data_IF_695289913983
#
_entry.id   IF_695289913983
#
_cell.length_a   1.000
_cell.length_b   1.000
_cell.length_c   1.000
_cell.angle_alpha   90.00
_cell.angle_beta   90.00
_cell.angle_gamma   90.00
#
_symmetry.space_group_name_H-M   'P 1'
#
loop_
_entity.id
_entity.type
_entity.pdbx_description
1 polymer ?
#
# COMPACT_ATOMS: atom_id res chain seq x y z
N UNK A 1 -7.11 10.15 -9.48
CA UNK A 1 -6.17 10.31 -8.78
C UNK A 1 -5.72 9.25 -7.92
N UNK A 2 -4.16 8.81 -7.69
CA UNK A 2 -4.19 8.07 -7.43
C UNK A 2 -2.81 8.49 -6.34
N UNK A 3 -2.86 7.69 -4.96
CA UNK A 3 -1.68 8.20 -4.47
C UNK A 3 -1.17 7.01 -3.98
N UNK A 4 0.07 6.81 -3.62
CA UNK A 4 1.88 6.63 -3.38
C UNK A 4 1.96 6.70 -1.88
N UNK A 5 1.92 5.86 -1.11
CA UNK A 5 2.52 6.19 0.44
C UNK A 5 3.69 5.67 -0.26
N UNK A 6 4.51 6.08 0.09
CA UNK A 6 6.11 5.94 0.36
C UNK A 6 6.51 5.49 1.38
N UNK A 7 6.42 4.53 1.91
CA UNK A 7 7.13 3.88 3.65
C UNK A 7 8.57 3.84 3.31
N UNK A 8 9.09 3.91 2.56
CA UNK A 8 10.65 4.24 2.58
C UNK A 8 11.41 3.08 1.69
N UNK A 9 10.86 2.13 1.04
CA UNK A 9 11.31 1.10 0.45
C UNK A 9 11.92 1.58 -0.60
N UNK A 10 13.48 0.87 -0.76
CA UNK A 10 13.98 1.35 -2.10
C UNK A 10 13.55 1.15 -3.37
N UNK A 11 12.57 0.50 -3.51
CA UNK A 11 11.69 -0.04 -5.02
C UNK A 11 10.81 0.83 -4.85
N UNK A 12 10.15 2.06 -4.19
CA UNK A 12 9.39 2.91 -4.35
C UNK A 12 9.67 3.67 -5.38
N UNK A 13 11.14 3.96 -6.37
CA UNK A 13 11.05 4.83 -7.53
C UNK A 13 10.77 3.66 -8.47
N UNK A 14 11.40 2.51 -8.34
CA UNK A 14 10.91 1.80 -9.61
C UNK A 14 9.34 1.76 -9.92
N UNK A 15 8.55 1.94 -8.92
CA UNK A 15 7.01 2.01 -8.70
C UNK A 15 6.87 3.29 -9.79
N UNK A 16 7.24 4.04 -9.16
CA UNK A 16 6.92 5.97 -9.58
C UNK A 16 7.38 5.93 -10.98
N UNK A 17 8.40 5.48 -11.22
CA UNK A 17 8.84 5.06 -13.05
C UNK A 17 8.04 4.77 -13.82
N UNK A 18 7.71 3.22 -13.29
CA UNK A 18 6.37 2.51 -13.89
C UNK A 18 5.38 3.11 -14.01
N UNK A 19 4.52 3.67 -13.05
CA UNK A 19 3.45 4.48 -13.35
C UNK A 19 3.67 5.86 -14.24
N UNK A 20 4.84 6.47 -14.34
CA UNK A 20 5.10 7.76 -15.20
C UNK A 20 5.23 7.33 -16.25
N UNK A 21 5.60 6.05 -16.94
CA UNK A 21 6.20 5.36 -17.88
C UNK A 21 4.51 5.01 -18.29
N UNK A 22 3.28 4.81 -17.67
CA UNK A 22 2.11 4.15 -18.52
C UNK A 22 1.26 5.55 -18.94
N UNK A 23 1.89 6.62 -18.29
CA UNK A 23 0.91 7.73 -18.20
C UNK A 23 0.24 8.06 -16.93
N UNK A 24 0.18 7.46 -15.87
CA UNK A 24 -0.81 6.72 -15.05
C UNK A 24 -0.92 8.28 -14.40
N UNK A 25 -1.44 9.31 -14.08
CA UNK A 25 -1.03 10.25 -12.56
C UNK A 25 -1.12 9.79 -11.21
N UNK A 26 -0.12 10.65 -10.62
CA UNK A 26 -0.06 10.16 -8.97
C UNK A 26 0.46 10.87 -8.35
N UNK A 27 0.19 11.33 -7.15
CA UNK A 27 0.69 11.90 -6.33
C UNK A 27 1.58 10.78 -4.69
N UNK A 28 2.93 11.01 -4.89
CA UNK A 28 3.65 10.13 -3.60
C UNK A 28 3.94 11.11 -2.57
N UNK A 29 3.67 10.76 -1.41
CA UNK A 29 4.12 11.70 -0.23
C UNK A 29 4.14 10.04 0.79
N UNK A 30 5.17 10.85 1.77
CA UNK A 30 5.99 9.98 3.02
C UNK A 30 4.93 9.83 4.12
N UNK A 31 4.49 9.14 4.63
CA UNK A 31 3.79 9.35 6.16
C UNK A 31 3.78 10.33 6.61
N UNK A 32 4.96 10.76 6.97
CA UNK A 32 5.49 11.85 7.63
C UNK A 32 5.05 13.33 7.32
N UNK A 33 4.71 13.45 5.75
CA UNK A 33 4.74 14.34 5.31
C UNK A 33 2.83 14.30 5.11
N UNK A 34 2.37 13.17 4.92
CA UNK A 34 0.61 12.74 4.41
C UNK A 34 -0.18 13.67 5.13
N UNK A 35 -0.56 14.31 4.40
CA UNK A 35 -2.14 15.22 5.47
C UNK A 35 -2.98 13.98 5.42
N UNK A 36 -3.76 13.45 6.42
CA UNK A 36 -5.26 12.48 6.21
C UNK A 36 -6.18 13.65 5.80
N UNK A 37 -6.03 14.07 6.12
CA UNK A 37 -7.22 15.41 5.75
C UNK A 37 -7.30 15.13 4.22
N UNK A 38 -6.77 14.95 3.09
CA UNK A 38 -6.38 15.04 1.88
C UNK A 38 -6.95 13.77 1.06
N UNK A 39 -6.96 12.94 2.09
CA UNK A 39 -7.49 11.36 1.19
C UNK A 39 -8.61 11.41 0.25
N UNK A 40 -9.09 12.30 0.82
CA UNK A 40 -10.81 12.41 0.14
C UNK A 40 -10.37 12.41 -1.34
N UNK A 41 -9.44 12.93 -2.09
CA UNK A 41 -9.03 13.48 -3.29
C UNK A 41 -8.79 12.18 -4.09
N UNK A 42 -8.43 10.95 -3.59
CA UNK A 42 -7.75 9.68 -3.86
C UNK A 42 -8.60 8.67 -4.05
N UNK A 43 -8.75 8.28 -5.22
CA UNK A 43 -9.63 6.78 -5.61
C UNK A 43 -9.11 5.87 -5.13
N UNK A 44 -7.75 5.69 -5.61
CA UNK A 44 -6.79 4.18 -5.47
C UNK A 44 -5.67 4.68 -4.47
N UNK A 45 -5.52 4.30 -3.61
CA UNK A 45 -3.89 4.04 -2.71
C UNK A 45 -3.30 2.88 -2.81
N UNK A 46 -2.11 3.18 -3.03
CA UNK A 46 -0.77 1.90 -2.96
C UNK A 46 -0.03 2.56 -1.91
N UNK A 47 0.05 0.99 -0.87
CA UNK A 47 0.70 1.25 0.33
C UNK A 47 2.13 0.71 -0.19
N UNK A 48 3.67 0.98 -0.45
CA UNK A 48 5.01 0.62 -0.62
C UNK A 48 4.79 -0.74 0.84
N UNK A 49 6.26 -0.65 0.05
CA UNK A 49 7.09 -1.80 1.30
C UNK A 49 8.04 -0.60 2.47
N UNK A 50 8.33 -1.21 3.35
CA UNK A 50 9.35 -0.55 4.01
C UNK A 50 10.91 -1.14 4.05
N UNK A 51 11.88 0.18 4.73
CA UNK A 51 12.87 -0.25 5.06
C UNK A 51 13.44 -0.77 6.37
N UNK A 52 12.71 0.14 7.20
CA UNK A 52 12.97 0.09 8.67
C UNK A 52 11.21 -0.45 9.39
N UNK A 53 11.57 -0.42 10.40
CA UNK A 53 10.45 -1.09 11.80
C UNK A 53 9.91 0.59 11.96
N UNK A 54 8.99 1.04 12.08
CA UNK A 54 8.41 2.13 12.42
C UNK A 54 7.09 2.62 13.20
N UNK A 55 6.72 3.09 14.24
CA UNK A 55 6.04 2.63 15.39
C UNK A 55 4.56 3.88 14.35
N UNK A 56 5.57 5.07 14.15
CA UNK A 56 4.39 6.07 13.04
C UNK A 56 3.95 5.55 11.68
N UNK A 57 4.83 4.96 10.98
CA UNK A 57 4.48 4.50 10.23
C UNK A 57 3.50 3.86 10.19
N UNK A 58 3.66 2.59 10.97
CA UNK A 58 2.59 2.06 11.21
C UNK A 58 1.12 2.30 11.44
N UNK A 59 0.81 3.65 12.21
CA UNK A 59 0.17 4.14 12.72
C UNK A 59 -0.88 4.74 11.66
N UNK A 60 0.50 5.75 10.54
CA UNK A 60 -0.15 6.39 10.06
C UNK A 60 -1.27 5.46 8.85
N UNK A 61 -0.13 3.90 8.18
CA UNK A 61 -1.18 3.58 7.39
C UNK A 61 -2.07 2.62 8.00
N UNK A 62 -2.16 2.39 9.35
CA UNK A 62 -3.77 1.84 9.34
C UNK A 62 -4.43 3.12 9.25
N UNK A 63 -3.88 4.87 9.67
CA UNK A 63 -5.29 5.00 9.50
C UNK A 63 -5.47 5.16 8.37
N UNK A 64 -4.89 5.25 6.94
CA UNK A 64 -5.35 5.46 5.53
C UNK A 64 -6.06 4.00 5.97
N UNK A 65 -6.19 2.90 5.82
CA UNK A 65 -6.29 2.02 5.76
C UNK A 65 -7.83 1.54 5.86
N UNK A 66 -8.19 2.41 7.64
CA UNK A 66 -9.43 2.40 7.94
C UNK A 66 -10.39 3.63 6.85
N UNK A 67 -9.70 4.34 7.06
CA UNK A 67 -10.14 5.68 5.81
C UNK A 67 -10.52 5.03 4.57
N UNK A 68 -9.87 4.19 4.08
CA UNK A 68 -10.01 3.70 2.75
C UNK A 68 -11.51 2.92 2.93
N UNK A 69 -11.60 1.94 3.58
CA UNK A 69 -12.20 0.87 3.94
C UNK A 69 -13.71 1.50 4.10
N UNK A 70 -13.28 2.53 4.73
CA UNK A 70 -15.04 3.70 5.04
C UNK A 70 -15.40 4.32 4.16
N UNK A 71 -14.35 4.55 2.85
CA UNK A 71 -14.41 5.58 2.01
C UNK A 71 -14.96 4.70 0.86
N UNK A 72 -15.04 3.07 0.63
CA UNK A 72 -14.65 2.38 -0.38
C UNK A 72 -13.65 2.91 -1.65
N UNK A 73 -12.49 3.30 -1.22
CA UNK A 73 -10.73 3.32 -1.56
C UNK A 73 -10.41 1.94 -1.97
N UNK A 74 -9.58 2.04 -3.38
CA UNK A 74 -9.00 0.97 -3.76
C UNK A 74 -8.16 0.92 -3.06
N UNK A 75 -7.34 -0.17 -2.18
CA UNK A 75 -6.27 -0.34 -1.98
C UNK A 75 -5.50 -1.51 -2.59
N UNK A 76 -4.20 -1.04 -2.87
CA UNK A 76 -3.13 -1.88 -3.35
C UNK A 76 -2.00 -2.16 -2.29
N UNK A 77 -1.84 -3.22 -1.25
CA UNK A 77 -0.69 -3.33 -0.96
C UNK A 77 0.67 -4.19 -1.23
N UNK A 78 2.09 -3.44 -1.25
CA UNK A 78 3.06 -4.44 -1.77
C UNK A 78 4.34 -4.46 -0.35
N UNK A 79 4.23 -5.62 0.10
CA UNK A 79 5.52 -6.14 0.45
C UNK A 79 4.81 -5.92 1.87
N UNK A 80 5.90 -4.59 2.82
CA UNK A 80 5.31 -4.17 4.27
C UNK A 80 3.47 -3.84 4.14
N UNK A 81 3.28 -3.09 2.75
CA UNK A 81 2.27 -2.22 2.57
C UNK A 81 0.92 -3.52 2.93
N UNK A 82 1.25 -4.65 2.13
CA UNK A 82 0.12 -5.83 2.12
C UNK A 82 0.71 -6.49 3.52
N UNK A 83 1.04 -6.62 4.21
CA UNK A 83 1.30 -7.24 5.53
C UNK A 83 0.54 -6.10 6.77
N UNK A 84 0.89 -4.75 6.69
CA UNK A 84 -0.16 -3.79 7.93
C UNK A 84 -1.65 -3.75 7.08
N UNK A 85 -2.13 -3.47 5.99
CA UNK A 85 -3.49 -4.11 5.96
C UNK A 85 -4.27 -5.01 6.13
N UNK A 86 -3.46 -6.40 6.02
CA UNK A 86 -3.66 -7.65 6.67
C UNK A 86 -4.02 -7.27 7.91
N UNK A 87 -3.31 -7.01 8.54
CA UNK A 87 -3.09 -6.49 9.72
C UNK A 87 -4.27 -5.87 10.74
N UNK A 88 -4.18 -4.36 10.03
CA UNK A 88 -5.09 -3.65 10.63
C UNK A 88 -6.66 -4.49 9.94
N UNK A 89 -6.71 -5.02 8.64
CA UNK A 89 -8.39 -5.46 8.88
C UNK A 89 -8.58 -7.00 9.67
N UNK A 90 -7.55 -7.39 9.90
CA UNK A 90 -7.60 -8.53 10.58
C UNK A 90 -7.81 -9.69 9.61
N UNK A 91 -7.37 -9.77 8.65
CA UNK A 91 -7.53 -10.52 7.69
C UNK A 91 -6.72 -11.64 7.71
N UNK A 92 -6.59 -13.02 6.96
CA UNK A 92 -5.82 -13.69 6.70
C UNK A 92 -4.72 -13.66 5.77
N UNK A 93 -3.43 -13.88 6.14
CA UNK A 93 -2.44 -13.10 5.42
C UNK A 93 -1.97 -14.95 4.40
N UNK A 94 -2.27 -15.20 3.39
CA UNK A 94 -1.21 -15.81 2.58
C UNK A 94 -0.65 -15.94 1.81
N UNK A 95 0.46 -16.38 1.82
CA UNK A 95 1.82 -16.70 0.69
C UNK A 95 1.37 -17.33 -0.54
N UNK A 96 1.67 -16.83 -1.25
CA UNK A 96 1.36 -17.83 -2.73
C UNK A 96 2.67 -18.61 -2.73
N UNK A 97 2.66 -19.68 -3.32
CA UNK A 97 3.69 -20.94 -3.25
C UNK A 97 4.62 -20.49 -4.68
N UNK A 98 4.40 -19.15 -5.32
CA UNK A 98 5.45 -18.70 -6.36
C UNK A 98 5.96 -17.94 -6.03
N UNK A 99 7.28 -18.46 -5.61
CA UNK A 99 8.70 -17.10 -5.20
C UNK A 99 9.17 -16.75 -6.54
N UNK A 100 8.71 -15.47 -6.93
CA UNK A 100 9.95 -14.88 -8.09
C UNK A 100 10.99 -13.97 -7.58
N UNK A 101 12.34 -14.89 -7.42
CA UNK A 101 13.07 -14.00 -7.55
C UNK A 101 13.33 -12.99 -6.46
N UNK A 102 13.38 -13.24 -5.14
CA UNK A 102 13.02 -11.65 -4.28
C UNK A 102 11.37 -11.51 -3.94
N UNK A 103 10.81 -11.18 -4.64
CA UNK A 103 9.31 -11.19 -4.87
C UNK A 103 8.58 -12.08 -3.99
N UNK A 104 7.84 -11.69 -3.57
CA UNK A 104 6.62 -12.74 -3.09
C UNK A 104 5.11 -12.26 -2.83
N UNK A 105 4.20 -13.01 -3.66
CA UNK A 105 2.92 -13.21 -3.59
C UNK A 105 2.27 -13.32 -2.50
N UNK A 106 1.61 -12.01 -1.89
CA UNK A 106 1.03 -12.58 -0.79
C UNK A 106 -0.27 -11.75 -0.80
N UNK A 107 -1.53 -12.73 -0.81
CA UNK A 107 -2.63 -12.28 -1.03
C UNK A 107 -3.24 -12.36 0.53
N UNK A 108 -4.51 -10.97 0.68
CA UNK A 108 -4.86 -10.92 1.86
C UNK A 108 -6.41 -11.37 1.18
N UNK A 109 -7.17 -12.20 1.46
CA UNK A 109 -8.69 -11.75 0.88
C UNK A 109 -9.59 -11.51 2.29
N UNK A 110 -10.38 -10.42 1.79
CA UNK A 110 -11.30 -9.90 3.07
C UNK A 110 -12.43 -9.64 2.10
N UNK A 111 -13.49 -10.12 1.85
CA UNK A 111 -14.48 -9.41 0.79
C UNK A 111 -14.32 -8.99 -0.82
N UNK A 112 -14.09 -7.89 -0.97
CA UNK A 112 -13.44 -7.45 -2.08
C UNK A 112 -12.46 -6.98 -2.23
N UNK A 113 -11.08 -6.94 -1.12
CA UNK A 113 -10.26 -6.94 -1.20
C UNK A 113 -9.30 -8.28 -1.54
N UNK A 114 -8.54 -7.69 -2.36
CA UNK A 114 -7.49 -8.83 -3.08
C UNK A 114 -6.02 -7.79 -3.12
N UNK A 115 -4.96 -8.46 -1.99
CA UNK A 115 -3.87 -7.71 -2.19
C UNK A 115 -2.92 -8.57 -2.40
N UNK A 116 -2.09 -7.96 -3.69
CA UNK A 116 -0.94 -8.75 -4.05
C UNK A 116 0.36 -8.13 -4.01
N UNK A 117 1.14 -8.97 -3.57
CA UNK A 117 2.58 -8.41 -3.54
C UNK A 117 3.26 -9.56 -5.08
N UNK A 118 3.50 -8.17 -6.01
CA UNK A 118 4.14 -8.41 -7.32
C UNK A 118 5.93 -9.67 -6.70
#
# INVERSE_FOLDING_TARGET
>A
MLLVVDNGSIYTKQLTDFLSEKNISFEKYTPHILELNSLQKYDSIILSGRKKNSKKINEVNSKIINFSINNNKKLLGICYGAEILALTLGGTIRKSESIQKGNEIIEVLKDNLIIKNP
#
